data_IF_149638815372
#
_entry.id   IF_149638815372
#
_cell.length_a   1.000
_cell.length_b   1.000
_cell.length_c   1.000
_cell.angle_alpha   90.00
_cell.angle_beta   90.00
_cell.angle_gamma   90.00
#
_symmetry.space_group_name_H-M   'P 1'
#
loop_
_entity.id
_entity.type
_entity.pdbx_description
1 polymer ?
#
# COMPACT_ATOMS: atom_id res chain seq x y z
N UNK A 1 -14.45 29.68 28.64
CA UNK A 1 -13.91 28.70 28.14
C UNK A 1 -13.04 28.07 29.36
N UNK A 2 -12.93 26.70 29.44
CA UNK A 2 -12.30 26.70 31.08
C UNK A 2 -10.96 26.03 30.54
N UNK A 3 -10.98 25.70 29.06
CA UNK A 3 -9.50 24.75 28.50
C UNK A 3 -8.35 25.79 27.46
N UNK A 4 -7.53 25.65 27.38
CA UNK A 4 -6.49 27.37 26.49
C UNK A 4 -6.74 25.96 24.97
N UNK A 5 -7.34 25.02 24.64
CA UNK A 5 -6.95 24.22 23.61
C UNK A 5 -8.81 23.88 23.10
N UNK A 6 -8.58 23.57 21.65
CA UNK A 6 -10.33 23.39 21.38
C UNK A 6 -9.88 21.87 21.20
N UNK A 7 -11.00 20.63 21.70
CA UNK A 7 -11.09 19.32 21.92
C UNK A 7 -11.48 18.92 20.68
N UNK A 8 -11.19 17.79 20.23
CA UNK A 8 -11.47 17.12 19.31
C UNK A 8 -13.15 16.64 19.87
N UNK A 9 -13.76 16.86 18.60
CA UNK A 9 -15.14 17.01 18.88
C UNK A 9 -15.43 15.32 18.17
N UNK A 10 -16.19 14.45 18.89
CA UNK A 10 -16.37 13.05 18.07
C UNK A 10 -17.74 12.71 18.78
N UNK A 11 -18.27 12.31 17.56
CA UNK A 11 -19.47 11.16 17.89
C UNK A 11 -19.60 9.75 18.05
N UNK A 12 -20.84 9.61 18.89
CA UNK A 12 -20.57 8.19 19.95
C UNK A 12 -22.16 8.11 19.40
N UNK A 13 -22.57 6.25 19.47
CA UNK A 13 -23.69 6.16 19.55
C UNK A 13 -24.48 6.55 21.65
N UNK A 14 -25.74 6.69 21.32
CA UNK A 14 -25.81 6.78 22.92
C UNK A 14 -26.36 5.57 23.11
N UNK A 15 -26.09 4.20 23.36
CA UNK A 15 -26.47 2.90 23.33
C UNK A 15 -27.72 2.66 24.35
N UNK A 16 -29.00 2.60 24.89
CA UNK A 16 -28.96 1.86 25.52
C UNK A 16 -29.85 0.64 25.67
N UNK A 17 -28.99 -0.30 25.03
CA UNK A 17 -29.24 -1.58 25.18
C UNK A 17 -27.20 -2.32 24.67
N UNK A 18 -26.94 -3.18 24.64
CA UNK A 18 -25.94 -3.48 24.62
C UNK A 18 -25.71 -3.84 22.72
N UNK A 19 -27.19 -4.02 22.16
CA UNK A 19 -27.55 -4.01 20.91
C UNK A 19 -27.33 -2.73 19.73
N UNK A 20 -27.39 -2.29 20.88
CA UNK A 20 -27.31 -0.43 20.13
C UNK A 20 -25.98 -0.19 19.95
N UNK A 21 -24.68 -0.49 20.68
CA UNK A 21 -23.34 0.12 20.50
C UNK A 21 -22.98 -0.30 19.72
N UNK A 22 -22.44 0.62 18.96
CA UNK A 22 -22.38 1.23 17.11
C UNK A 22 -22.96 1.38 16.77
N UNK A 23 -24.20 1.66 16.80
CA UNK A 23 -25.34 1.86 15.21
C UNK A 23 -26.08 3.17 15.80
N UNK A 24 -24.56 4.33 15.67
CA UNK A 24 -25.12 5.47 15.26
C UNK A 24 -25.23 5.62 13.64
N UNK A 25 -26.46 6.81 13.40
CA UNK A 25 -26.47 7.40 11.88
C UNK A 25 -25.43 8.18 11.75
N UNK A 26 -24.62 8.78 12.90
CA UNK A 26 -23.02 9.30 12.36
C UNK A 26 -22.18 8.44 12.92
N UNK A 27 -21.12 8.23 12.78
CA UNK A 27 -19.97 8.16 12.82
C UNK A 27 -18.64 8.87 12.77
N UNK A 28 -17.66 8.57 13.81
CA UNK A 28 -16.39 9.18 13.62
C UNK A 28 -15.58 8.32 13.05
N UNK A 29 -14.41 9.08 12.75
CA UNK A 29 -13.55 8.12 11.77
C UNK A 29 -11.79 8.65 12.24
N UNK A 30 -11.04 7.71 13.00
CA UNK A 30 -9.59 7.82 13.76
C UNK A 30 -8.70 7.30 12.44
N UNK A 31 -7.71 8.43 12.05
CA UNK A 31 -6.78 8.03 11.75
C UNK A 31 -5.58 7.33 12.59
N UNK A 32 -5.54 6.32 13.14
CA UNK A 32 -4.50 5.69 14.28
C UNK A 32 -3.63 4.55 13.29
N UNK A 33 -2.33 4.24 13.91
CA UNK A 33 -1.67 3.49 13.50
C UNK A 33 -1.38 2.10 13.83
N UNK A 34 -2.14 2.11 15.31
CA UNK A 34 -2.28 1.14 16.04
C UNK A 34 -3.69 0.85 16.76
N UNK A 35 -3.68 -0.25 17.53
CA UNK A 35 -5.10 -0.39 18.31
C UNK A 35 -4.36 0.08 19.80
N UNK A 36 -4.35 1.09 20.19
CA UNK A 36 -3.70 1.19 21.80
C UNK A 36 -4.23 2.98 22.14
N UNK A 37 -4.39 3.12 23.11
CA UNK A 37 -4.79 4.33 24.05
C UNK A 37 -4.69 5.58 23.46
N UNK A 38 -2.94 5.14 23.45
CA UNK A 38 -1.59 6.20 22.94
C UNK A 38 -1.83 6.31 21.69
N UNK A 39 -2.52 6.12 21.16
CA UNK A 39 -2.46 6.10 19.18
C UNK A 39 -3.97 6.79 19.55
N UNK A 40 -5.05 6.40 19.76
CA UNK A 40 -6.79 6.90 20.03
C UNK A 40 -6.11 8.55 20.47
N UNK A 41 -5.60 8.16 21.60
CA UNK A 41 -5.07 9.93 22.41
C UNK A 41 -4.25 10.83 21.85
N UNK A 42 -3.23 10.32 20.90
CA UNK A 42 -2.48 11.03 19.82
C UNK A 42 -3.33 11.41 18.61
N UNK A 43 -4.12 10.43 18.26
CA UNK A 43 -5.34 10.99 17.04
C UNK A 43 -6.37 12.34 17.91
N UNK A 44 -7.00 12.10 18.79
CA UNK A 44 -7.71 13.25 19.47
C UNK A 44 -6.53 14.48 19.48
N UNK A 45 -5.42 13.86 19.91
CA UNK A 45 -4.51 15.86 20.36
C UNK A 45 -4.06 16.37 18.55
N UNK A 46 -4.13 15.85 17.38
CA UNK A 46 -4.05 16.03 15.95
C UNK A 46 -5.01 15.57 15.70
N UNK A 47 -6.23 16.25 15.86
CA UNK A 47 -8.03 16.50 15.37
C UNK A 47 -8.11 16.19 13.96
N UNK A 48 -7.65 17.95 13.68
CA UNK A 48 -7.61 18.71 12.40
C UNK A 48 -7.04 17.51 11.10
N UNK A 49 -6.12 16.42 11.53
CA UNK A 49 -5.17 15.60 9.90
C UNK A 49 -6.27 14.13 10.37
N UNK A 50 -6.53 13.79 11.83
CA UNK A 50 -7.17 12.42 12.28
C UNK A 50 -7.97 12.58 12.72
N UNK A 51 -9.07 12.92 12.82
CA UNK A 51 -10.63 12.82 13.36
C UNK A 51 -11.36 13.50 11.60
N UNK A 52 -12.25 12.61 11.34
CA UNK A 52 -12.88 12.94 10.08
C UNK A 52 -14.37 12.18 10.71
N UNK A 53 -15.34 12.95 10.12
CA UNK A 53 -16.97 12.89 9.68
C UNK A 53 -17.37 11.52 8.94
N UNK A 54 -16.51 11.22 8.27
CA UNK A 54 -16.40 10.69 6.53
C UNK A 54 -15.21 10.00 6.33
N UNK A 55 -15.25 8.74 5.69
CA UNK A 55 -13.86 8.27 5.54
C UNK A 55 -13.79 9.04 4.00
N UNK A 56 -12.46 9.58 3.98
CA UNK A 56 -11.82 10.14 2.72
C UNK A 56 -11.76 9.71 1.31
N UNK A 57 -12.28 10.03 0.52
CA UNK A 57 -12.45 9.20 -0.63
C UNK A 57 -11.15 9.15 -1.07
N UNK A 58 -10.63 8.49 -1.64
CA UNK A 58 -8.88 8.24 -2.31
C UNK A 58 -9.27 8.27 -3.49
N UNK A 59 -8.31 9.17 -4.01
CA UNK A 59 -8.17 9.72 -5.09
C UNK A 59 -7.04 9.65 -5.97
N UNK A 60 -6.19 8.29 -6.04
CA UNK A 60 -5.35 7.77 -5.93
C UNK A 60 -5.20 6.57 -6.35
N UNK A 61 -4.50 5.54 -6.84
CA UNK A 61 -4.56 4.28 -6.93
C UNK A 61 -3.28 4.27 -6.00
N UNK A 62 -3.03 2.81 -5.60
CA UNK A 62 -1.83 2.44 -4.14
C UNK A 62 -1.97 1.16 -5.09
N UNK A 63 -0.37 0.77 -4.54
CA UNK A 63 0.09 -0.58 -3.73
C UNK A 63 -0.29 -1.39 -2.49
N UNK A 64 -1.40 -2.62 -2.80
CA UNK A 64 -1.71 -3.11 -1.29
C UNK A 64 -0.63 -4.27 -0.49
N UNK A 65 -0.10 -5.00 -1.65
CA UNK A 65 1.23 -5.23 -1.44
C UNK A 65 1.45 -6.31 -2.28
N UNK A 66 2.83 -6.75 -1.75
CA UNK A 66 3.91 -7.65 -2.99
C UNK A 66 4.19 -9.01 -2.35
N UNK A 67 3.77 -9.86 -3.16
CA UNK A 67 4.33 -11.47 -2.67
C UNK A 67 4.75 -12.15 -3.46
N UNK A 68 6.10 -12.96 -3.08
CA UNK A 68 6.57 -13.71 -3.67
C UNK A 68 7.32 -14.84 -3.73
N UNK A 69 7.14 -15.70 -4.47
CA UNK A 69 7.43 -17.38 -4.90
C UNK A 69 8.09 -17.87 -5.73
N UNK A 70 9.55 -18.25 -5.19
CA UNK A 70 10.85 -18.50 -5.24
C UNK A 70 11.59 -17.32 -4.89
N UNK A 71 12.77 -17.40 -5.20
CA UNK A 71 14.17 -17.03 -5.02
C UNK A 71 14.00 -16.23 -4.13
N UNK A 72 14.95 -15.43 -3.42
CA UNK A 72 15.24 -14.67 -2.26
C UNK A 72 14.24 -14.53 -1.42
N UNK A 73 12.94 -14.15 -1.85
CA UNK A 73 12.22 -13.56 -1.29
C UNK A 73 11.31 -14.97 -0.90
N UNK A 74 11.01 -16.05 -1.56
CA UNK A 74 10.46 -16.84 -1.08
C UNK A 74 9.79 -17.16 -0.24
N UNK A 75 8.23 -16.93 -0.19
CA UNK A 75 7.24 -16.92 0.66
C UNK A 75 6.65 -15.71 1.35
N UNK A 76 7.45 -14.43 1.43
CA UNK A 76 7.17 -13.30 1.73
C UNK A 76 6.36 -12.47 1.13
N UNK A 77 5.37 -12.23 1.92
CA UNK A 77 4.12 -10.97 1.76
C UNK A 77 4.51 -9.69 2.54
N UNK A 78 4.43 -8.43 1.77
CA UNK A 78 4.83 -7.23 2.07
C UNK A 78 3.87 -6.53 1.92
N UNK A 79 2.83 -5.82 3.09
CA UNK A 79 1.61 -5.22 2.97
C UNK A 79 1.99 -3.90 3.09
N UNK A 80 1.57 -2.86 2.20
CA UNK A 80 1.73 -0.92 2.09
C UNK A 80 0.27 -0.47 2.46
N UNK A 81 0.45 0.23 2.98
CA UNK A 81 -0.93 1.25 3.54
C UNK A 81 -0.75 2.43 2.19
N UNK A 82 -2.49 2.59 1.78
CA UNK A 82 -2.49 3.35 1.09
C UNK A 82 -2.04 5.15 0.92
N UNK A 83 -1.37 5.14 1.66
CA UNK A 83 -0.77 6.34 2.50
C UNK A 83 0.81 6.38 2.21
N UNK A 84 1.63 7.09 2.32
CA UNK A 84 2.90 7.44 2.53
C UNK A 84 3.90 6.06 3.22
N UNK A 85 4.54 4.69 2.52
CA UNK A 85 5.10 4.30 3.31
C UNK A 85 6.52 3.98 3.02
N UNK A 86 7.22 4.02 4.23
CA UNK A 86 9.01 4.00 4.36
C UNK A 86 9.60 2.49 4.26
N UNK A 87 10.64 1.99 4.11
CA UNK A 87 10.86 0.81 4.00
C UNK A 87 11.98 1.55 5.00
N UNK A 88 12.14 0.84 6.11
CA UNK A 88 13.60 0.94 6.90
C UNK A 88 14.19 -0.32 7.48
N UNK A 89 15.56 -0.08 7.45
CA UNK A 89 15.96 -1.35 7.70
C UNK A 89 17.91 -1.16 7.43
N UNK A 90 18.54 -1.88 8.24
CA UNK A 90 20.27 -1.72 7.92
C UNK A 90 20.33 -1.63 6.36
N UNK A 91 21.63 -1.84 6.04
CA UNK A 91 22.29 -2.24 4.67
C UNK A 91 22.22 -3.18 4.44
N UNK A 92 22.13 -3.68 3.15
CA UNK A 92 21.33 -5.00 2.76
C UNK A 92 20.46 -5.88 3.14
N UNK A 93 19.32 -5.15 3.69
CA UNK A 93 18.30 -6.19 4.04
C UNK A 93 17.11 -5.31 3.37
N UNK A 94 17.67 -5.45 2.10
CA UNK A 94 16.66 -6.07 0.57
C UNK A 94 15.90 -4.71 0.38
N UNK A 95 16.04 -3.80 1.19
CA UNK A 95 14.82 -2.72 1.03
C UNK A 95 15.03 -2.15 -1.06
N UNK A 96 15.92 -1.59 -1.23
CA UNK A 96 16.36 -1.58 -2.73
C UNK A 96 15.80 -2.80 -3.76
N UNK A 97 15.93 -3.70 -2.92
CA UNK A 97 15.67 -5.32 -3.75
C UNK A 97 13.57 -4.78 -3.81
N UNK A 98 13.11 -4.70 -2.72
CA UNK A 98 11.40 -4.37 -3.18
C UNK A 98 11.35 -3.55 -4.08
N UNK A 99 11.87 -2.41 -4.01
CA UNK A 99 11.90 -1.19 -5.02
C UNK A 99 12.12 -1.70 -6.42
N UNK A 100 12.79 -2.48 -6.35
CA UNK A 100 13.35 -3.04 -7.94
C UNK A 100 12.29 -3.97 -8.34
N UNK A 101 12.10 -4.67 -7.38
CA UNK A 101 10.86 -5.60 -8.26
C UNK A 101 9.46 -5.27 -8.18
N UNK A 102 8.83 -4.24 -7.39
CA UNK A 102 7.89 -3.29 -8.00
C UNK A 102 8.20 -2.78 -9.19
N UNK A 103 9.19 -2.45 -9.50
CA UNK A 103 9.59 -1.22 -10.94
C UNK A 103 9.77 -2.59 -11.71
N UNK A 104 10.03 -3.60 -11.77
CA UNK A 104 10.38 -4.71 -13.07
C UNK A 104 8.62 -5.14 -12.65
N UNK A 105 8.15 -5.67 -11.95
CA UNK A 105 6.47 -6.05 -12.53
C UNK A 105 5.46 -4.94 -13.11
N UNK A 106 5.68 -3.46 -12.64
CA UNK A 106 5.12 -2.46 -13.26
C UNK A 106 5.93 -2.21 -15.22
N UNK A 107 7.02 -3.27 -15.16
CA UNK A 107 7.57 -3.04 -16.27
C UNK A 107 8.33 -1.16 -16.68
N UNK A 108 8.65 -0.63 -15.87
CA UNK A 108 8.83 0.49 -15.99
C UNK A 108 10.63 0.72 -16.27
N UNK A 109 10.63 1.79 -17.26
CA UNK A 109 12.47 1.68 -17.64
C UNK A 109 13.24 1.89 -16.95
N UNK A 110 14.22 1.19 -17.00
CA UNK A 110 15.54 1.73 -15.96
C UNK A 110 16.48 3.02 -16.79
N UNK A 111 16.67 3.98 -15.38
CA UNK A 111 17.18 5.05 -15.94
C UNK A 111 18.57 5.08 -15.54
N UNK A 112 19.48 5.02 -14.98
CA UNK A 112 20.37 4.06 -14.55
C UNK A 112 21.43 2.94 -13.82
N UNK A 113 22.52 2.54 -14.01
CA UNK A 113 22.94 1.18 -13.29
C UNK A 113 22.07 0.38 -13.85
N UNK A 114 21.89 -0.07 -15.38
CA UNK A 114 21.20 -1.13 -15.66
C UNK A 114 21.89 -2.54 -15.36
N UNK A 115 23.34 -2.82 -15.59
CA UNK A 115 23.52 -4.08 -14.88
C UNK A 115 23.51 -4.05 -13.41
N UNK A 116 23.96 -3.77 -12.86
CA UNK A 116 23.13 -3.86 -10.57
C UNK A 116 22.03 -4.19 -11.10
N UNK A 117 21.12 -3.35 -11.85
CA UNK A 117 19.87 -3.52 -11.33
C UNK A 117 19.62 -5.15 -11.63
N UNK A 118 19.79 -5.54 -12.95
CA UNK A 118 19.37 -6.59 -13.87
C UNK A 118 19.86 -7.69 -13.34
N UNK A 119 21.71 -7.59 -11.96
CA UNK A 119 22.13 -8.78 -11.19
C UNK A 119 21.30 -8.56 -9.99
N UNK A 120 20.65 -7.25 -9.70
CA UNK A 120 19.75 -7.20 -8.56
C UNK A 120 18.56 -8.65 -8.60
N UNK A 121 17.88 -8.41 -9.60
CA UNK A 121 16.42 -8.69 -9.84
C UNK A 121 16.82 -10.40 -10.14
N UNK A 122 17.96 -10.72 -10.92
CA UNK A 122 18.03 -11.64 -11.15
C UNK A 122 18.21 -12.73 -9.83
N UNK A 123 18.94 -11.98 -8.61
CA UNK A 123 18.86 -12.57 -7.28
C UNK A 123 17.84 -12.97 -6.83
N UNK A 124 16.55 -11.30 -6.65
CA UNK A 124 15.59 -11.88 -5.84
C UNK A 124 14.45 -12.91 -6.69
N UNK A 125 14.52 -12.92 -7.84
CA UNK A 125 13.36 -13.55 -7.99
C UNK A 125 14.13 -15.33 -8.58
N UNK A 126 15.73 -15.29 -8.60
CA UNK A 126 16.23 -16.88 -9.36
C UNK A 126 15.61 -17.22 -10.49
N UNK A 127 15.82 -18.69 -10.82
CA UNK A 127 15.59 -19.18 -11.75
C UNK A 127 13.85 -19.65 -11.50
N UNK A 128 12.75 -19.10 -12.51
CA UNK A 128 11.68 -19.59 -12.16
C UNK A 128 10.87 -18.34 -11.42
N UNK A 129 11.58 -17.32 -10.43
CA UNK A 129 10.48 -16.94 -8.89
C UNK A 129 9.88 -16.29 -9.97
N UNK A 130 8.93 -16.12 -9.49
CA UNK A 130 7.26 -14.87 -9.50
C UNK A 130 6.80 -14.31 -8.48
N UNK A 131 7.05 -12.75 -8.77
CA UNK A 131 6.49 -12.00 -7.68
C UNK A 131 5.14 -11.46 -8.49
N UNK A 132 4.24 -10.95 -7.57
CA UNK A 132 3.00 -10.57 -7.53
C UNK A 132 2.23 -9.47 -6.59
N UNK A 133 1.49 -8.43 -7.41
CA UNK A 133 1.31 -6.75 -6.42
C UNK A 133 0.16 -7.29 -6.42
N UNK A 134 -0.82 -6.96 -5.56
CA UNK A 134 -2.22 -6.18 -5.70
C UNK A 134 -2.17 -5.07 -5.41
N UNK A 135 -3.05 -4.48 -5.96
CA UNK A 135 -3.26 -2.36 -6.76
C UNK A 135 -4.34 -2.73 -6.76
N UNK A 136 -4.68 -1.51 -5.80
CA UNK A 136 -5.90 -0.53 -6.33
C UNK A 136 -5.85 0.87 -6.83
N UNK A 137 -6.44 1.03 -8.40
CA UNK A 137 -6.90 2.11 -8.95
C UNK A 137 -7.41 3.42 -8.36
N UNK A 138 -7.50 4.39 -9.34
CA UNK A 138 -8.56 5.42 -8.31
C UNK A 138 -9.77 5.43 -8.32
N UNK A 139 -10.09 4.65 -8.77
CA UNK A 139 -12.05 4.36 -8.87
C UNK A 139 -12.13 2.98 -7.83
N UNK A 140 -10.92 2.22 -7.44
CA UNK A 140 -11.08 1.36 -5.97
C UNK A 140 -11.35 0.12 -6.78
N UNK A 141 -10.80 -0.34 -7.66
CA UNK A 141 -11.24 -1.36 -8.24
C UNK A 141 -9.66 -2.32 -8.14
N UNK A 142 -9.74 -3.49 -8.03
CA UNK A 142 -8.75 -4.26 -7.60
C UNK A 142 -7.73 -5.19 -8.90
N UNK A 143 -7.22 -5.26 -9.02
CA UNK A 143 -5.94 -5.78 -9.93
C UNK A 143 -4.64 -6.98 -9.17
N UNK A 144 -4.82 -7.46 -9.84
CA UNK A 144 -3.32 -8.51 -9.71
C UNK A 144 -2.51 -8.50 -10.72
N UNK A 145 -1.07 -7.75 -10.52
CA UNK A 145 0.13 -7.65 -11.46
C UNK A 145 0.81 -9.15 -10.80
N UNK A 146 1.26 -9.63 -11.96
CA UNK A 146 2.35 -10.71 -11.90
C UNK A 146 3.24 -10.50 -12.60
N UNK A 147 4.49 -11.06 -12.37
CA UNK A 147 5.77 -11.47 -13.42
C UNK A 147 6.36 -12.58 -12.88
N UNK A 148 6.69 -13.53 -13.84
CA UNK A 148 7.75 -14.18 -13.72
C UNK A 148 8.97 -13.66 -13.82
N UNK A 149 9.95 -14.15 -13.47
CA UNK A 149 11.46 -13.95 -14.14
C UNK A 149 11.87 -14.21 -15.67
N UNK A 150 12.52 -13.33 -16.53
CA UNK A 150 12.75 -13.43 -17.78
C UNK A 150 10.78 -13.37 -18.91
N UNK A 151 9.77 -13.39 -17.95
CA UNK A 151 8.49 -13.09 -18.52
C UNK A 151 7.91 -11.70 -18.75
N UNK A 152 6.97 -11.63 -19.99
CA UNK A 152 6.06 -10.21 -19.45
C UNK A 152 4.92 -10.37 -18.08
N UNK A 153 4.82 -9.13 -17.74
CA UNK A 153 3.94 -9.25 -16.44
C UNK A 153 2.83 -9.03 -17.29
N UNK A 154 1.39 -9.78 -16.58
CA UNK A 154 0.15 -9.82 -16.54
C UNK A 154 -0.66 -9.15 -15.72
N UNK A 155 -2.12 -8.82 -16.27
CA UNK A 155 -2.33 -8.07 -15.25
C UNK A 155 -4.18 -8.47 -15.48
N UNK A 156 -4.60 -9.36 -14.05
CA UNK A 156 -5.77 -9.49 -13.99
C UNK A 156 -6.61 -8.74 -13.37
N UNK A 157 -7.98 -8.96 -13.28
CA UNK A 157 -9.20 -8.47 -13.04
C UNK A 157 -9.50 -9.07 -11.77
N UNK A 158 -10.39 -8.23 -10.79
CA UNK A 158 -11.33 -9.07 -9.57
C UNK A 158 -11.70 -10.15 -9.86
N UNK A 159 -12.25 -10.23 -11.55
CA UNK A 159 -13.18 -11.20 -11.57
C UNK A 159 -12.31 -12.26 -12.27
N UNK A 160 -10.89 -12.31 -12.42
CA UNK A 160 -9.54 -13.37 -12.52
C UNK A 160 -9.28 -12.92 -14.57
N UNK A 161 -10.12 -11.96 -15.34
CA UNK A 161 -9.81 -11.69 -16.37
C UNK A 161 -9.10 -10.99 -16.85
N UNK A 162 -8.02 -11.98 -17.31
CA UNK A 162 -6.69 -11.09 -17.90
C UNK A 162 -6.74 -10.14 -19.34
N UNK A 163 -6.29 -8.66 -18.92
CA UNK A 163 -6.81 -7.42 -19.27
C UNK A 163 -5.70 -7.55 -20.60
N UNK A 164 -4.92 -8.43 -20.71
CA UNK A 164 -3.71 -7.99 -21.73
C UNK A 164 -3.19 -6.53 -21.84
N UNK A 165 -3.30 -5.63 -20.83
CA UNK A 165 -2.87 -4.25 -20.66
C UNK A 165 -1.32 -4.31 -20.30
N UNK A 166 -0.47 -3.00 -20.57
CA UNK A 166 0.79 -2.59 -19.61
C UNK A 166 0.17 -2.69 -18.28
N UNK A 167 0.77 -2.87 -17.19
CA UNK A 167 0.70 -2.83 -15.82
C UNK A 167 0.64 -1.50 -15.53
N UNK A 168 1.82 -0.55 -15.92
CA UNK A 168 2.20 0.95 -15.84
C UNK A 168 0.52 1.69 -16.36
N UNK A 169 -0.54 1.31 -16.70
CA UNK A 169 -1.39 1.99 -17.47
C UNK A 169 -2.46 1.82 -16.41
N UNK A 170 -2.35 1.13 -14.98
CA UNK A 170 -3.65 0.93 -14.08
C UNK A 170 -3.31 2.30 -13.62
N UNK A 171 -2.14 3.03 -13.25
CA UNK A 171 -1.98 4.44 -12.64
C UNK A 171 -1.74 5.73 -13.77
N UNK A 172 -2.35 6.60 -13.31
CA UNK A 172 -1.83 8.31 -13.92
C UNK A 172 -0.81 8.50 -13.80
N UNK A 173 0.79 8.28 -14.04
CA UNK A 173 1.79 8.66 -14.24
C UNK A 173 2.67 7.86 -13.00
N UNK A 174 2.99 6.43 -12.71
CA UNK A 174 4.26 6.04 -12.26
C UNK A 174 5.24 6.90 -11.88
N UNK A 175 6.01 7.22 -11.37
CA UNK A 175 7.38 7.42 -11.61
C UNK A 175 7.86 6.50 -10.24
N UNK A 176 9.52 6.38 -11.20
CA UNK A 176 10.61 5.55 -10.18
C UNK A 176 11.69 6.33 -10.43
N UNK A 177 12.38 6.58 -8.75
CA UNK A 177 13.30 7.36 -8.74
C UNK A 177 14.39 6.39 -8.12
N UNK A 178 15.33 5.86 -8.73
CA UNK A 178 16.73 4.77 -8.53
C UNK A 178 17.68 5.72 -7.61
N UNK A 179 18.21 5.25 -6.48
CA UNK A 179 19.53 5.79 -5.80
C UNK A 179 20.50 5.97 -6.61
N UNK A 180 20.96 7.03 -7.27
CA UNK A 180 22.15 7.22 -7.41
C UNK A 180 23.41 6.33 -7.25
#
# INVERSE_FOLDING_TARGET
>A
RCFGYIPALIEGSDPKSLKDIGKGDKQTYLKIGEYSYAAIKFALQDYKSRVAESLPERRHGYIESISFQGGKFDGQTIRFSSELNSLIGIRGSGKSSVLEAIRYIFDLPLQTDKEYKESLIKNIFGSGGKATLSVVDKHGKHYIVSRIYGEQSNVIDENGLDLNIQPSSLFDGIQYFGQK
#
